data_IF_335170655005
#
_entry.id   IF_335170655005
#
_cell.length_a   1.000
_cell.length_b   1.000
_cell.length_c   1.000
_cell.angle_alpha   90.00
_cell.angle_beta   90.00
_cell.angle_gamma   90.00
#
_symmetry.space_group_name_H-M   'P 1'
#
loop_
_entity.id
_entity.type
_entity.pdbx_description
1 polymer ?
#
# COMPACT_ATOMS: atom_id res chain seq x y z
N UNK A 1 -28.18 20.63 -45.87
CA UNK A 1 -26.72 21.33 -44.92
C UNK A 1 -26.77 20.54 -43.96
N UNK A 2 -25.39 19.02 -44.29
CA UNK A 2 -24.61 18.43 -44.03
C UNK A 2 -24.17 18.38 -42.47
N UNK A 3 -24.52 17.78 -41.77
CA UNK A 3 -23.97 17.80 -40.40
C UNK A 3 -22.64 16.63 -40.37
N UNK A 4 -21.53 17.91 -40.45
CA UNK A 4 -20.17 17.28 -39.71
C UNK A 4 -20.03 16.64 -38.56
N UNK A 5 -19.87 15.49 -38.14
CA UNK A 5 -19.72 14.63 -37.49
C UNK A 5 -18.06 15.02 -36.89
N UNK A 6 -17.69 15.95 -36.34
CA UNK A 6 -16.18 16.15 -35.74
C UNK A 6 -15.39 14.75 -35.05
N UNK A 7 -14.74 13.94 -35.67
CA UNK A 7 -14.31 13.13 -35.41
C UNK A 7 -13.40 13.37 -33.54
N UNK A 8 -13.28 12.45 -32.85
CA UNK A 8 -12.50 12.76 -31.61
C UNK A 8 -10.99 13.08 -31.90
N UNK A 9 -10.64 14.03 -31.28
CA UNK A 9 -9.36 14.29 -31.84
C UNK A 9 -8.66 13.08 -30.55
N UNK A 10 -7.71 12.73 -31.52
CA UNK A 10 -6.74 11.80 -30.75
C UNK A 10 -6.11 12.37 -29.40
N UNK A 11 -5.84 11.86 -28.48
CA UNK A 11 -5.28 12.01 -27.04
C UNK A 11 -3.90 12.50 -27.24
N UNK A 12 -2.84 13.41 -26.91
CA UNK A 12 -2.03 13.24 -27.48
C UNK A 12 -1.18 11.99 -26.51
N UNK A 13 -0.21 11.25 -27.45
CA UNK A 13 0.51 10.26 -26.98
C UNK A 13 1.78 10.50 -26.16
N UNK A 14 1.91 10.22 -25.17
CA UNK A 14 3.34 10.50 -24.47
C UNK A 14 4.58 9.76 -25.66
N UNK A 15 5.10 11.26 -26.12
CA UNK A 15 6.05 10.54 -26.88
C UNK A 15 6.96 9.35 -25.93
N UNK A 16 6.86 8.48 -26.47
CA UNK A 16 8.00 7.39 -26.28
C UNK A 16 9.18 7.79 -25.41
N UNK A 17 9.66 7.49 -24.07
CA UNK A 17 10.65 8.34 -23.16
C UNK A 17 11.98 7.36 -24.32
N UNK A 18 13.46 8.26 -24.91
CA UNK A 18 14.21 7.50 -25.35
C UNK A 18 14.54 6.56 -24.74
N UNK A 19 15.30 5.10 -25.36
CA UNK A 19 15.38 4.29 -24.50
C UNK A 19 16.76 4.25 -23.76
N UNK A 20 16.60 3.80 -22.93
CA UNK A 20 18.23 4.16 -22.36
C UNK A 20 19.75 2.91 -22.46
N UNK A 21 20.29 3.56 -22.87
CA UNK A 21 21.96 2.50 -23.35
C UNK A 21 22.44 2.20 -21.73
N UNK A 22 21.92 2.24 -20.96
CA UNK A 22 22.45 1.39 -19.12
C UNK A 22 21.73 0.30 -18.92
N UNK A 23 22.06 -0.67 -18.81
CA UNK A 23 20.82 -2.11 -17.92
C UNK A 23 20.62 -1.14 -16.47
N UNK A 24 19.21 -1.66 -16.90
CA UNK A 24 18.71 -1.54 -15.51
C UNK A 24 19.29 -2.33 -14.37
N UNK A 25 19.65 -3.46 -14.16
CA UNK A 25 20.37 -4.42 -13.24
C UNK A 25 21.58 -3.57 -13.05
N UNK A 26 22.67 -3.70 -13.87
CA UNK A 26 23.88 -3.17 -13.30
C UNK A 26 24.18 -1.32 -14.04
N UNK A 27 23.65 -1.04 -14.50
CA UNK A 27 23.62 0.26 -14.56
C UNK A 27 24.62 0.45 -15.60
N UNK A 28 25.68 -0.70 -15.87
CA UNK A 28 26.53 -0.19 -17.05
C UNK A 28 25.80 0.10 -18.61
N UNK A 29 26.94 0.81 -18.96
CA UNK A 29 26.27 0.60 -20.60
C UNK A 29 26.44 -0.30 -21.52
N UNK A 30 25.67 0.04 -22.48
CA UNK A 30 24.95 -1.37 -23.44
C UNK A 30 26.30 -1.83 -23.93
N UNK A 31 27.10 -3.04 -24.01
CA UNK A 31 27.87 -3.84 -24.40
C UNK A 31 27.84 -5.09 -24.40
N UNK A 32 27.93 -5.59 -25.90
CA UNK A 32 27.62 -6.96 -25.80
C UNK A 32 26.15 -7.36 -26.36
N UNK A 33 25.89 -8.52 -25.95
CA UNK A 33 24.30 -8.75 -26.36
C UNK A 33 23.40 -8.48 -24.96
N UNK A 34 22.53 -7.69 -25.42
CA UNK A 34 21.26 -7.72 -24.82
C UNK A 34 19.71 -7.61 -24.98
N UNK A 35 18.88 -6.69 -24.40
CA UNK A 35 17.75 -7.04 -24.54
C UNK A 35 17.26 -5.87 -24.38
N UNK A 36 15.66 -5.30 -24.98
CA UNK A 36 15.50 -4.42 -24.69
C UNK A 36 14.06 -4.33 -24.72
N UNK A 37 13.51 -3.77 -23.62
CA UNK A 37 11.95 -3.70 -23.53
C UNK A 37 11.04 -3.17 -24.45
N UNK A 38 10.05 -3.75 -25.16
CA UNK A 38 8.98 -3.21 -26.33
C UNK A 38 7.76 -2.19 -25.14
N UNK A 39 7.92 -2.60 -23.93
CA UNK A 39 6.75 -1.70 -23.21
C UNK A 39 7.21 -0.40 -22.76
N UNK A 40 9.12 -0.32 -21.96
CA UNK A 40 9.36 0.77 -21.45
C UNK A 40 10.52 1.18 -22.00
N UNK A 41 11.31 2.32 -21.39
CA UNK A 41 12.50 2.89 -22.38
C UNK A 41 13.80 1.79 -21.53
N UNK A 42 13.74 0.37 -20.67
CA UNK A 42 14.35 -0.37 -19.86
C UNK A 42 15.22 -1.21 -20.78
N UNK A 43 16.44 -1.38 -21.08
CA UNK A 43 17.38 -2.11 -21.01
C UNK A 43 18.62 -3.15 -20.36
N UNK A 44 18.66 -4.50 -20.27
CA UNK A 44 19.22 -5.04 -20.05
C UNK A 44 20.10 -5.90 -20.36
N UNK A 45 21.33 -6.16 -20.11
CA UNK A 45 22.19 -7.23 -20.36
C UNK A 45 21.90 -8.64 -20.42
N UNK A 46 22.17 -9.40 -21.38
CA UNK A 46 21.66 -10.84 -21.53
C UNK A 46 22.35 -11.62 -19.89
N UNK A 47 23.57 -11.35 -19.78
CA UNK A 47 23.88 -12.26 -18.17
C UNK A 47 23.67 -11.44 -17.19
N UNK A 48 23.29 -10.01 -16.81
CA UNK A 48 22.32 -9.54 -15.90
C UNK A 48 20.59 -9.90 -16.02
N UNK A 49 20.13 -10.73 -17.12
CA UNK A 49 18.82 -11.46 -16.78
C UNK A 49 18.70 -12.44 -16.38
N UNK A 50 20.36 -13.53 -16.74
CA UNK A 50 20.51 -14.80 -16.50
C UNK A 50 20.59 -14.96 -14.66
N UNK A 51 21.45 -13.85 -14.32
CA UNK A 51 21.67 -13.81 -12.95
C UNK A 51 20.31 -13.68 -12.19
N UNK A 52 19.61 -13.67 -12.73
CA UNK A 52 17.79 -12.83 -12.22
C UNK A 52 17.14 -14.28 -12.45
N UNK A 53 17.44 -15.69 -13.12
CA UNK A 53 17.15 -16.65 -13.43
C UNK A 53 16.02 -16.30 -14.61
N UNK A 54 15.71 -15.24 -15.07
CA UNK A 54 15.34 -14.54 -16.54
C UNK A 54 16.35 -14.89 -17.82
N UNK A 55 16.09 -16.21 -18.51
CA UNK A 55 17.01 -16.54 -19.60
C UNK A 55 16.38 -15.78 -20.88
N UNK A 56 15.47 -14.43 -20.99
CA UNK A 56 15.03 -13.81 -21.67
C UNK A 56 14.81 -14.62 -23.15
N UNK A 57 14.61 -16.18 -22.96
CA UNK A 57 14.11 -16.92 -24.42
C UNK A 57 12.69 -16.55 -24.50
N UNK A 58 11.76 -15.74 -23.87
CA UNK A 58 10.65 -15.47 -24.68
C UNK A 58 10.48 -14.22 -25.54
N UNK A 59 10.53 -14.87 -27.06
CA UNK A 59 10.32 -13.76 -27.99
C UNK A 59 11.05 -12.56 -28.81
N UNK A 60 12.13 -13.03 -29.35
CA UNK A 60 13.02 -12.19 -29.72
C UNK A 60 12.30 -11.10 -30.49
N UNK A 61 11.00 -11.01 -30.77
CA UNK A 61 10.25 -9.49 -31.31
C UNK A 61 9.51 -9.07 -30.94
N UNK A 62 9.19 -9.61 -29.24
CA UNK A 62 8.03 -8.83 -28.22
C UNK A 62 8.33 -9.24 -26.58
N UNK A 63 9.91 -9.05 -26.43
CA UNK A 63 10.01 -8.84 -24.83
C UNK A 63 9.57 -7.98 -24.28
N UNK A 64 9.10 -8.26 -22.98
CA UNK A 64 8.73 -7.60 -21.68
C UNK A 64 9.86 -8.01 -20.78
N UNK A 65 10.08 -6.40 -20.14
CA UNK A 65 10.98 -6.63 -18.80
C UNK A 65 10.69 -7.00 -17.87
N UNK A 66 11.36 -7.62 -16.69
CA UNK A 66 10.40 -8.04 -15.38
C UNK A 66 9.84 -7.14 -14.78
N UNK A 67 9.99 -5.88 -14.88
CA UNK A 67 9.46 -4.78 -14.48
C UNK A 67 7.91 -4.79 -14.94
N UNK A 68 7.84 -4.61 -16.35
CA UNK A 68 6.73 -4.38 -16.91
C UNK A 68 5.87 -5.92 -16.42
N UNK A 69 6.73 -6.98 -16.40
CA UNK A 69 5.37 -7.88 -15.92
C UNK A 69 5.17 -7.79 -14.71
N UNK A 70 5.84 -7.37 -13.30
CA UNK A 70 5.26 -6.94 -12.56
C UNK A 70 3.93 -5.68 -12.30
N UNK A 71 4.37 -4.46 -13.69
CA UNK A 71 3.44 -3.84 -13.50
C UNK A 71 2.01 -4.49 -14.19
N UNK A 72 1.86 -5.28 -15.01
CA UNK A 72 0.79 -6.38 -14.95
C UNK A 72 0.64 -6.75 -14.31
N UNK A 73 1.23 -7.57 -13.70
CA UNK A 73 0.47 -8.37 -12.71
C UNK A 73 -0.14 -7.29 -11.63
N UNK A 74 0.29 -6.38 -11.24
CA UNK A 74 -0.40 -5.40 -10.33
C UNK A 74 -1.62 -4.60 -10.52
N UNK A 75 -1.62 -4.62 -11.82
CA UNK A 75 -2.45 -4.21 -12.48
C UNK A 75 -3.70 -4.86 -12.65
N UNK A 76 -3.50 -6.44 -13.00
CA UNK A 76 -4.29 -7.35 -13.08
C UNK A 76 -4.54 -8.15 -12.27
N UNK A 77 -4.42 -7.67 -10.92
CA UNK A 77 -4.96 -8.29 -9.76
C UNK A 77 -6.14 -8.29 -9.25
N UNK A 78 -7.07 -9.35 -9.06
CA UNK A 78 -8.30 -9.18 -8.84
C UNK A 78 -8.43 -9.06 -7.31
N UNK A 79 -7.91 -8.72 -6.91
CA UNK A 79 -7.91 -7.62 -5.77
C UNK A 79 -8.34 -6.32 -5.97
N UNK A 80 -8.82 -6.38 -7.11
CA UNK A 80 -9.27 -4.99 -7.21
C UNK A 80 -11.02 -4.71 -7.55
N UNK A 81 -10.98 -6.11 -7.94
CA UNK A 81 -12.91 -6.20 -8.40
C UNK A 81 -13.39 -6.13 -7.38
N UNK A 82 -13.42 -6.29 -6.44
CA UNK A 82 -14.33 -6.05 -5.26
C UNK A 82 -14.56 -5.00 -4.33
N UNK A 83 -13.44 -3.91 -5.04
CA UNK A 83 -13.74 -2.80 -4.40
C UNK A 83 -13.59 -1.88 -5.19
N UNK A 84 -13.53 -1.88 -7.01
CA UNK A 84 -12.56 -0.96 -8.00
C UNK A 84 -14.08 0.15 -7.99
N UNK A 85 -14.88 0.33 -7.61
CA UNK A 85 -15.72 1.75 -8.60
C UNK A 85 -15.79 2.69 -7.06
N UNK A 86 -15.55 2.92 -6.23
CA UNK A 86 -15.69 3.94 -5.06
C UNK A 86 -14.67 4.97 -4.72
N UNK A 87 -13.30 4.15 -5.00
CA UNK A 87 -11.70 5.31 -4.45
C UNK A 87 -10.79 5.43 -5.82
N UNK A 88 -11.26 5.54 -7.08
CA UNK A 88 -10.18 5.57 -8.07
C UNK A 88 -10.24 7.22 -7.77
N UNK A 89 -10.57 7.91 -7.27
CA UNK A 89 -10.33 9.64 -7.29
C UNK A 89 -9.37 9.83 -6.30
N UNK A 90 -9.67 8.63 -4.93
CA UNK A 90 -8.51 8.73 -3.72
C UNK A 90 -7.87 8.68 -4.18
N UNK A 91 -7.55 7.59 -4.97
CA UNK A 91 -6.07 6.78 -5.16
C UNK A 91 -5.23 7.74 -5.82
N UNK A 92 -5.76 8.57 -6.94
CA UNK A 92 -5.24 9.19 -7.89
C UNK A 92 -4.84 10.45 -6.93
N UNK A 93 -5.93 10.87 -6.20
CA UNK A 93 -5.09 11.75 -4.78
C UNK A 93 -3.80 11.62 -4.30
N UNK A 94 -4.33 10.38 -3.82
CA UNK A 94 -2.80 9.62 -2.95
C UNK A 94 -1.89 9.35 -3.76
N UNK A 95 -1.45 9.32 -4.84
CA UNK A 95 -0.63 9.05 -6.17
C UNK A 95 0.16 10.82 -6.11
N UNK A 96 -0.84 11.89 -6.50
CA UNK A 96 -0.23 12.97 -6.68
C UNK A 96 0.28 13.81 -5.42
N UNK A 97 -0.29 12.61 -4.22
CA UNK A 97 0.42 13.45 -2.88
C UNK A 97 1.75 12.57 -2.87
N UNK A 98 2.08 11.31 -2.79
CA UNK A 98 3.30 10.85 -3.34
C UNK A 98 4.52 11.40 -4.14
N UNK A 99 3.70 12.26 -5.12
CA UNK A 99 4.39 12.70 -6.38
C UNK A 99 5.05 14.36 -5.45
N UNK A 100 4.50 14.53 -5.15
CA UNK A 100 4.62 16.00 -4.01
C UNK A 100 5.75 15.64 -2.78
N UNK A 101 5.57 14.57 -2.26
CA UNK A 101 6.51 14.39 -1.18
C UNK A 101 7.33 13.80 -1.22
N UNK A 102 7.74 13.25 -2.64
CA UNK A 102 9.25 12.72 -3.18
C UNK A 102 9.75 14.27 -4.25
N UNK A 103 9.42 15.10 -4.60
CA UNK A 103 9.52 16.49 -4.85
C UNK A 103 10.02 17.07 -4.03
N UNK A 104 9.38 17.20 -2.47
CA UNK A 104 9.86 17.97 -1.44
C UNK A 104 11.42 17.36 -0.85
N UNK A 105 11.04 16.13 -0.89
CA UNK A 105 12.24 15.55 -0.48
C UNK A 105 13.83 15.63 -1.25
N UNK A 106 12.81 15.53 -2.60
CA UNK A 106 14.46 15.43 -3.55
C UNK A 106 14.50 17.22 -3.97
N UNK A 107 13.63 17.63 -3.63
CA UNK A 107 14.30 19.28 -3.79
C UNK A 107 15.14 19.79 -2.48
N UNK A 108 14.57 19.45 -1.75
CA UNK A 108 15.35 19.66 0.05
C UNK A 108 16.42 19.24 -0.01
N UNK A 109 16.96 18.23 -0.42
CA UNK A 109 18.20 17.38 -0.81
C UNK A 109 19.23 17.64 -1.56
N UNK A 110 18.96 18.38 -2.75
CA UNK A 110 19.39 19.07 -3.77
C UNK A 110 20.07 20.46 -3.62
N UNK A 111 18.95 21.19 -3.18
CA UNK A 111 19.29 22.30 -2.86
C UNK A 111 20.71 22.30 -1.69
N UNK A 112 20.54 21.80 -0.87
CA UNK A 112 21.81 21.89 0.30
C UNK A 112 23.15 21.12 -0.74
N UNK A 113 22.98 20.85 -1.59
CA UNK A 113 24.21 20.43 -2.78
C UNK A 113 24.12 20.81 -4.10
N UNK A 114 23.71 21.73 -4.47
CA UNK A 114 23.68 22.71 -5.91
C UNK A 114 24.88 21.86 -6.68
N UNK A 115 24.53 20.93 -8.02
CA UNK A 115 25.17 20.88 -8.82
C UNK A 115 25.71 21.93 -9.82
N UNK A 116 27.06 22.38 -9.70
CA UNK A 116 27.96 23.10 -10.70
C UNK A 116 27.33 23.53 -12.06
N UNK A 117 27.18 24.26 -12.73
CA UNK A 117 26.96 24.71 -13.99
C UNK A 117 28.19 23.63 -15.00
N UNK A 118 27.13 22.94 -15.53
CA UNK A 118 27.66 22.26 -16.43
C UNK A 118 28.49 20.91 -15.68
N UNK A 119 27.68 20.48 -14.33
CA UNK A 119 27.85 19.11 -13.77
C UNK A 119 27.32 17.78 -14.47
N UNK A 120 27.78 16.69 -14.51
CA UNK A 120 26.84 15.40 -15.50
C UNK A 120 25.60 15.33 -14.67
N UNK A 121 25.52 15.50 -13.79
CA UNK A 121 24.26 15.81 -12.56
C UNK A 121 23.08 16.18 -13.58
N UNK A 122 23.21 17.30 -14.29
CA UNK A 122 22.13 18.12 -15.53
C UNK A 122 21.82 17.28 -16.49
N UNK A 123 22.52 16.28 -16.81
CA UNK A 123 21.85 15.09 -17.48
C UNK A 123 21.41 13.69 -17.04
N UNK A 124 21.89 13.68 -15.24
CA UNK A 124 21.12 12.69 -15.22
C UNK A 124 19.62 13.01 -14.83
N UNK A 125 19.02 13.94 -14.87
CA UNK A 125 17.83 14.33 -14.28
C UNK A 125 17.15 14.72 -15.98
N UNK A 126 18.26 14.98 -16.89
CA UNK A 126 17.70 15.21 -18.14
C UNK A 126 17.32 14.32 -19.21
N UNK A 127 17.67 13.02 -18.78
CA UNK A 127 17.52 11.27 -19.88
C UNK A 127 16.15 11.10 -19.29
N UNK A 128 15.80 11.00 -17.82
CA UNK A 128 14.06 10.72 -17.63
C UNK A 128 13.31 11.95 -17.25
N UNK A 129 13.63 13.31 -17.21
CA UNK A 129 12.85 14.53 -16.75
C UNK A 129 11.75 14.02 -15.50
N UNK A 130 12.23 13.64 -14.19
CA UNK A 130 11.77 13.19 -13.11
C UNK A 130 10.94 14.76 -12.83
N UNK A 131 9.63 14.79 -12.84
CA UNK A 131 9.37 16.29 -12.56
C UNK A 131 8.27 15.57 -11.81
N UNK A 132 7.72 16.01 -10.83
CA UNK A 132 6.20 16.11 -10.00
C UNK A 132 5.38 15.90 -11.10
N UNK A 133 5.72 17.44 -11.42
CA UNK A 133 4.32 17.92 -12.84
C UNK A 133 4.09 16.23 -14.20
N UNK A 134 5.40 15.80 -14.81
CA UNK A 134 5.26 15.23 -15.63
C UNK A 134 4.66 13.65 -14.86
N UNK A 135 5.36 13.51 -13.61
CA UNK A 135 4.23 12.09 -13.11
C UNK A 135 2.45 12.40 -12.88
N UNK A 136 2.12 13.89 -12.47
CA UNK A 136 1.00 13.81 -12.47
C UNK A 136 0.22 13.92 -13.52
N UNK A 137 0.40 14.72 -13.92
CA UNK A 137 0.01 14.24 -15.72
C UNK A 137 -0.07 12.79 -16.15
N UNK A 138 0.87 12.04 -16.27
CA UNK A 138 0.86 10.67 -16.26
C UNK A 138 -0.52 10.30 -15.62
N UNK A 139 -0.49 10.60 -14.02
CA UNK A 139 -1.50 10.02 -13.31
C UNK A 139 -2.73 10.25 -13.53
N UNK A 140 -3.23 11.61 -14.11
CA UNK A 140 -4.23 12.53 -15.02
C UNK A 140 -4.58 11.29 -15.66
N UNK A 141 -3.99 11.36 -16.75
CA UNK A 141 -3.74 10.33 -18.04
C UNK A 141 -4.07 9.07 -17.99
N UNK A 142 -4.11 8.57 -16.67
CA UNK A 142 -4.19 6.85 -16.21
C UNK A 142 -3.19 6.37 -16.47
N UNK A 143 -1.88 6.85 -16.86
CA UNK A 143 -0.87 5.69 -17.24
C UNK A 143 0.14 5.33 -16.05
N UNK A 144 -0.54 5.72 -15.20
CA UNK A 144 0.33 5.77 -13.28
C UNK A 144 -0.85 5.66 -12.38
N UNK A 145 -1.18 4.36 -12.61
CA UNK A 145 -2.66 3.79 -12.01
C UNK A 145 -2.51 3.12 -10.62
N UNK A 146 -1.00 2.62 -10.75
CA UNK A 146 -1.03 1.69 -9.11
C UNK A 146 0.35 1.98 -8.59
N UNK A 147 0.50 2.13 -7.04
CA UNK A 147 1.62 2.26 -6.37
C UNK A 147 3.15 1.56 -6.72
N UNK A 148 3.14 0.79 -7.17
CA UNK A 148 3.97 -0.21 -8.03
C UNK A 148 4.47 0.20 -9.18
N UNK A 149 3.94 0.69 -10.17
CA UNK A 149 4.20 1.93 -11.51
C UNK A 149 4.40 2.94 -10.76
N UNK A 150 4.40 3.52 -9.74
CA UNK A 150 4.79 5.01 -9.32
C UNK A 150 6.42 4.93 -8.79
N UNK A 151 6.76 3.66 -8.21
CA UNK A 151 7.56 3.29 -7.56
C UNK A 151 8.78 3.42 -8.03
N UNK A 152 8.33 2.39 -9.70
CA UNK A 152 8.77 1.97 -10.55
C UNK A 152 9.51 3.21 -11.51
N UNK A 153 8.89 4.39 -11.50
CA UNK A 153 8.97 5.56 -11.97
C UNK A 153 10.30 6.31 -11.21
N UNK A 154 9.78 6.50 -9.63
CA UNK A 154 11.18 6.95 -8.83
C UNK A 154 12.33 5.95 -9.11
N UNK A 155 12.63 4.95 -8.88
CA UNK A 155 13.35 3.93 -9.61
C UNK A 155 14.51 4.63 -10.51
N UNK A 156 13.95 5.36 -11.31
CA UNK A 156 14.67 5.92 -12.43
C UNK A 156 15.81 7.40 -12.03
N UNK A 157 15.63 7.47 -10.72
CA UNK A 157 16.35 8.51 -10.21
C UNK A 157 17.91 7.88 -9.83
N UNK A 158 17.54 7.01 -9.15
CA UNK A 158 19.09 6.20 -8.68
C UNK A 158 18.94 5.52 -10.10
N UNK A 159 18.95 4.51 -10.85
CA UNK A 159 19.25 4.48 -11.94
C UNK A 159 20.28 5.52 -12.70
N UNK A 160 19.63 6.33 -13.14
CA UNK A 160 20.39 7.44 -13.64
C UNK A 160 21.59 7.91 -13.08
N UNK A 161 21.18 8.17 -11.60
CA UNK A 161 22.69 8.81 -11.59
C UNK A 161 23.91 7.72 -10.87
N UNK A 162 23.34 6.50 -11.03
CA UNK A 162 24.36 5.50 -10.70
C UNK A 162 24.97 5.23 -12.16
N UNK A 163 24.40 5.22 -13.32
CA UNK A 163 24.53 5.51 -14.64
C UNK A 163 25.89 6.14 -14.78
N UNK A 164 25.71 7.73 -14.75
CA UNK A 164 26.06 8.69 -15.03
C UNK A 164 27.70 9.15 -14.12
N UNK A 165 27.04 9.08 -12.95
CA UNK A 165 28.07 9.50 -11.76
C UNK A 165 29.04 8.32 -11.07
N UNK A 166 28.62 7.03 -11.81
CA UNK A 166 28.59 5.74 -10.98
C UNK A 166 28.59 5.44 -9.68
N UNK A 167 29.24 4.84 -8.62
CA UNK A 167 29.19 4.43 -7.62
C UNK A 167 30.12 4.82 -6.52
N UNK A 168 30.97 4.79 -6.84
CA UNK A 168 32.28 5.23 -6.36
C UNK A 168 32.50 6.53 -6.63
N UNK A 169 32.52 7.41 -5.54
CA UNK A 169 33.01 9.18 -4.94
C UNK A 169 31.40 9.64 -5.78
N UNK A 170 30.61 8.87 -5.71
CA UNK A 170 28.68 9.81 -6.26
C UNK A 170 28.38 10.24 -4.33
N UNK A 171 28.57 11.87 -4.16
CA UNK A 171 27.46 12.40 -3.13
C UNK A 171 26.69 12.36 -3.20
N UNK A 172 25.55 11.89 -3.83
CA UNK A 172 24.27 12.17 -4.12
C UNK A 172 23.47 10.63 -4.08
N UNK A 173 23.95 9.63 -4.26
CA UNK A 173 23.27 8.30 -4.43
C UNK A 173 23.13 8.00 -2.77
N UNK A 174 23.67 8.12 -1.84
CA UNK A 174 23.29 7.76 -0.06
C UNK A 174 21.92 8.65 -0.42
N UNK A 175 21.61 10.09 -0.47
CA UNK A 175 20.44 10.86 -0.49
C UNK A 175 19.73 10.29 -1.17
N UNK A 176 19.67 9.98 -2.78
CA UNK A 176 18.77 9.21 -3.18
C UNK A 176 18.27 7.72 -2.56
N UNK A 177 19.15 7.31 -2.17
CA UNK A 177 18.39 5.72 -1.73
C UNK A 177 17.81 6.20 -0.41
N UNK A 178 18.00 7.00 0.34
CA UNK A 178 17.03 7.88 1.48
C UNK A 178 15.92 8.07 1.32
N UNK A 179 16.02 8.81 -0.06
CA UNK A 179 14.47 9.36 -0.28
C UNK A 179 13.95 8.55 -1.00
N UNK A 180 14.41 7.54 -1.90
CA UNK A 180 13.78 6.23 -2.61
C UNK A 180 13.05 5.35 -0.97
N UNK A 181 13.62 4.92 -0.03
CA UNK A 181 13.55 4.09 0.93
C UNK A 181 12.16 4.80 1.87
N UNK A 182 12.37 6.38 2.01
CA UNK A 182 11.03 7.14 2.68
C UNK A 182 9.84 7.08 1.81
N UNK A 183 10.10 6.98 0.27
CA UNK A 183 9.04 7.09 -0.89
C UNK A 183 8.24 5.39 -0.47
N UNK A 184 8.82 4.33 -0.52
CA UNK A 184 8.98 3.07 0.08
C UNK A 184 7.89 3.12 1.41
N UNK A 185 8.18 3.92 2.14
CA UNK A 185 7.44 3.80 3.49
C UNK A 185 6.42 4.48 3.28
N UNK A 186 6.21 5.71 2.87
CA UNK A 186 5.02 5.95 2.44
C UNK A 186 3.93 5.11 1.38
N UNK A 187 4.32 4.62 0.43
CA UNK A 187 3.90 3.84 -0.16
C UNK A 187 3.02 2.73 0.91
N UNK A 188 3.89 1.99 1.43
CA UNK A 188 3.20 1.08 2.49
C UNK A 188 2.52 1.42 3.45
N UNK A 189 2.65 2.97 3.92
CA UNK A 189 1.83 3.36 4.81
C UNK A 189 0.26 3.56 4.05
N UNK A 190 0.27 3.89 2.88
CA UNK A 190 -1.07 4.38 1.87
C UNK A 190 -1.67 2.92 1.65
N UNK A 191 -1.22 2.10 1.22
CA UNK A 191 -1.37 0.45 1.17
C UNK A 191 -1.70 -0.39 2.25
N UNK A 192 -1.73 0.11 3.53
CA UNK A 192 -2.48 -0.48 4.59
C UNK A 192 -3.97 0.37 5.12
N UNK A 193 -4.54 1.37 4.42
CA UNK A 193 -5.51 1.89 4.25
C UNK A 193 -5.85 3.20 3.80
N UNK A 194 -6.21 2.69 2.34
CA UNK A 194 -6.19 4.53 0.99
C UNK A 194 -6.85 4.97 2.19
N UNK A 195 -8.03 5.52 2.51
CA UNK A 195 -8.77 5.92 3.30
C UNK A 195 -8.17 6.50 4.25
N UNK A 196 -7.77 5.52 5.50
CA UNK A 196 -6.96 6.45 6.47
C UNK A 196 -6.08 7.17 5.56
N UNK A 197 -4.92 7.00 4.83
CA UNK A 197 -4.25 7.47 4.87
C UNK A 197 -4.63 9.17 3.55
N UNK A 198 -5.31 8.85 2.91
CA UNK A 198 -6.02 9.80 2.09
C UNK A 198 -6.59 11.01 2.82
N UNK A 199 -7.31 10.48 4.14
CA UNK A 199 -8.08 11.55 5.20
C UNK A 199 -6.77 12.05 6.16
N UNK A 200 -5.91 11.51 6.66
CA UNK A 200 -4.93 11.91 7.72
C UNK A 200 -3.60 12.81 6.82
N UNK A 201 -3.44 12.81 5.20
CA UNK A 201 -2.13 13.31 4.62
C UNK A 201 -2.48 14.23 3.27
N UNK A 202 -3.87 13.49 2.72
CA UNK A 202 -4.11 14.62 1.52
C UNK A 202 -5.06 15.48 1.87
N UNK A 203 -5.62 15.71 2.81
CA UNK A 203 -6.76 16.50 3.75
C UNK A 203 -5.97 17.49 3.75
N UNK A 204 -6.60 18.67 3.71
CA UNK A 204 -6.00 20.30 4.54
C UNK A 204 -5.54 20.14 5.55
N UNK A 205 -6.29 19.46 6.65
CA UNK A 205 -6.44 19.04 8.09
C UNK A 205 -6.66 17.45 8.21
N UNK A 206 -5.39 16.74 8.82
CA UNK A 206 -5.58 15.97 9.12
C UNK A 206 -7.42 14.90 10.20
N UNK A 207 -7.69 13.96 9.29
CA UNK A 207 -8.65 13.13 9.86
C UNK A 207 -8.52 11.88 10.16
N UNK A 208 -8.45 11.62 11.92
CA UNK A 208 -8.32 10.11 12.32
C UNK A 208 -9.74 9.48 12.89
N UNK A 209 -10.68 10.62 12.79
CA UNK A 209 -11.57 10.16 13.37
C UNK A 209 -12.89 9.79 12.44
N UNK A 210 -12.72 9.91 10.98
CA UNK A 210 -13.85 9.17 10.10
C UNK A 210 -13.78 7.93 10.05
N UNK A 211 -14.72 7.29 10.06
CA UNK A 211 -14.66 5.89 9.66
C UNK A 211 -14.85 5.21 8.52
N UNK A 212 -13.82 4.36 8.26
CA UNK A 212 -13.41 3.37 7.09
C UNK A 212 -14.43 2.26 6.60
N UNK A 213 -15.02 2.56 5.32
CA UNK A 213 -15.78 0.93 5.00
C UNK A 213 -15.52 0.23 5.59
N UNK A 214 -14.65 -0.62 5.74
CA UNK A 214 -14.26 -1.45 6.50
C UNK A 214 -13.34 -0.97 8.04
N UNK A 215 -14.43 -0.75 9.13
CA UNK A 215 -13.66 -0.17 10.11
C UNK A 215 -12.20 -0.93 11.14
N UNK A 216 -11.27 -0.43 11.44
CA UNK A 216 -10.35 -0.72 11.76
C UNK A 216 -10.51 -0.53 13.10
N UNK A 217 -9.76 -2.92 13.27
CA UNK A 217 -9.76 -2.53 15.28
C UNK A 217 -8.93 -1.79 16.03
N UNK A 218 -9.41 -1.52 17.33
CA UNK A 218 -9.08 -0.08 17.98
C UNK A 218 -8.08 -1.06 18.81
N UNK A 219 -6.81 -0.34 19.30
CA UNK A 219 -5.96 -1.30 19.90
C UNK A 219 -5.21 -0.25 21.02
N UNK A 220 -4.54 -0.76 22.12
CA UNK A 220 -3.45 0.07 23.10
C UNK A 220 -2.09 -0.64 22.37
N UNK A 221 -1.44 0.02 21.85
CA UNK A 221 0.00 -0.51 21.64
C UNK A 221 1.09 0.28 22.46
N UNK A 222 2.30 -0.40 23.11
CA UNK A 222 3.08 -0.32 23.33
C UNK A 222 4.54 -0.03 22.24
N UNK A 223 4.78 1.15 22.31
CA UNK A 223 6.01 1.69 21.28
C UNK A 223 6.70 1.92 22.00
N UNK A 224 8.25 1.41 22.27
CA UNK A 224 9.50 1.23 22.44
C UNK A 224 9.73 2.84 22.73
N UNK A 225 10.48 3.32 24.20
CA UNK A 225 10.87 4.29 24.35
C UNK A 225 9.48 5.61 24.56
N UNK A 226 7.89 5.21 24.42
CA UNK A 226 6.56 5.77 25.35
C UNK A 226 5.96 4.25 26.02
N UNK A 227 5.01 5.36 26.62
CA UNK A 227 3.66 4.44 26.92
C UNK A 227 2.51 4.32 26.32
N UNK A 228 1.94 2.95 26.52
CA UNK A 228 0.64 2.27 25.61
C UNK A 228 0.27 4.08 25.45
N UNK A 229 -0.34 3.56 23.43
CA UNK A 229 -0.64 4.61 22.71
C UNK A 229 -2.05 4.18 22.31
N UNK A 230 -3.18 4.57 21.97
CA UNK A 230 -4.20 4.39 21.06
C UNK A 230 -4.34 4.58 19.94
N UNK A 231 -4.68 3.60 18.97
CA UNK A 231 -4.12 3.44 17.39
C UNK A 231 -5.24 2.55 17.28
N UNK A 232 -5.37 2.62 15.34
CA UNK A 232 -5.87 2.10 14.85
C UNK A 232 -5.27 0.86 13.62
N UNK A 233 -5.36 -0.40 14.13
CA UNK A 233 -4.93 -1.64 13.65
C UNK A 233 -5.14 -1.90 11.68
N UNK A 234 -4.31 -1.85 10.96
CA UNK A 234 -4.36 -1.17 9.52
C UNK A 234 -4.22 -2.22 8.91
N UNK A 235 -2.95 -3.20 8.99
CA UNK A 235 -2.48 -4.31 8.27
C UNK A 235 -1.52 -4.94 9.06
N UNK A 236 -1.26 -6.42 8.81
CA UNK A 236 -0.08 -7.44 9.18
C UNK A 236 0.83 -6.89 8.43
N UNK A 237 1.88 -7.32 8.60
CA UNK A 237 3.46 -7.02 8.62
C UNK A 237 4.16 -8.04 8.84
N UNK A 238 5.25 -8.23 8.30
CA UNK A 238 6.76 -8.90 8.55
C UNK A 238 5.77 -9.96 8.75
N UNK A 239 5.55 -10.89 7.75
CA UNK A 239 4.40 -12.92 7.83
C UNK A 239 3.58 -12.43 9.37
N UNK A 240 2.90 -11.42 9.52
CA UNK A 240 2.09 -11.15 10.65
C UNK A 240 2.75 -11.28 12.34
N UNK A 241 3.74 -11.08 11.93
CA UNK A 241 4.72 -10.49 13.41
C UNK A 241 4.58 -9.25 14.06
N UNK A 242 4.09 -8.74 13.17
CA UNK A 242 3.70 -6.94 13.20
C UNK A 242 2.94 -6.70 12.64
N UNK A 243 2.38 -5.61 13.32
CA UNK A 243 1.21 -4.63 13.00
C UNK A 243 1.50 -3.15 12.62
N UNK A 244 0.71 -2.65 10.97
CA UNK A 244 0.77 -1.17 10.85
C UNK A 244 -0.35 -0.86 11.60
N UNK A 245 0.11 0.20 12.52
CA UNK A 245 -0.73 1.32 13.49
C UNK A 245 -1.09 2.60 12.77
N UNK A 246 -2.30 3.25 12.49
CA UNK A 246 -2.22 4.79 12.74
C UNK A 246 -2.57 5.21 14.22
N UNK A 247 -1.69 5.86 14.57
CA UNK A 247 -2.04 6.77 16.19
C UNK A 247 -2.39 7.57 16.08
N UNK A 248 -3.39 7.77 17.00
CA UNK A 248 -4.23 9.14 17.39
C UNK A 248 -3.51 9.94 17.90
N UNK A 249 -4.14 11.22 17.68
CA UNK A 249 -2.72 12.53 18.32
C UNK A 249 -2.17 13.22 17.35
N UNK A 250 -0.91 12.15 17.44
CA UNK A 250 0.00 11.92 16.31
C UNK A 250 0.01 12.05 14.60
N UNK A 251 -0.90 11.45 14.45
CA UNK A 251 -1.23 11.06 13.18
C UNK A 251 -0.28 9.99 12.21
N UNK A 252 0.67 9.65 13.22
CA UNK A 252 1.80 8.82 12.58
C UNK A 252 1.47 7.24 12.58
N UNK A 253 2.53 6.76 11.43
CA UNK A 253 2.17 5.44 10.85
C UNK A 253 3.10 3.89 11.75
N UNK A 254 3.32 3.28 11.87
CA UNK A 254 4.25 2.39 12.74
C UNK A 254 4.27 1.12 12.32
N UNK A 255 5.53 0.30 12.84
CA UNK A 255 5.13 -1.08 12.39
C UNK A 255 4.89 -1.43 13.98
N UNK A 256 4.32 -2.57 15.04
CA UNK A 256 4.16 -2.85 15.93
C UNK A 256 4.54 -4.00 16.28
N UNK A 257 5.41 -4.75 16.99
CA UNK A 257 5.27 -6.21 17.03
C UNK A 257 4.21 -6.33 17.62
N UNK A 258 3.18 -7.69 16.96
CA UNK A 258 1.92 -7.73 17.66
C UNK A 258 1.91 -8.16 18.91
N UNK A 259 2.95 -8.86 20.05
CA UNK A 259 2.66 -9.32 21.15
C UNK A 259 2.88 -7.84 22.23
N UNK A 260 3.07 -6.27 21.51
CA UNK A 260 2.95 -5.24 22.34
C UNK A 260 1.72 -4.85 22.01
N UNK A 261 0.47 -5.46 21.41
CA UNK A 261 -0.41 -4.68 20.98
C UNK A 261 -2.00 -5.51 22.08
N UNK A 262 -2.92 -4.66 22.16
CA UNK A 262 -3.52 -5.37 23.05
C UNK A 262 -5.10 -4.62 22.32
N UNK A 263 -6.27 -5.39 22.22
CA UNK A 263 -7.18 -4.74 22.05
C UNK A 263 -7.82 -3.37 23.10
N UNK A 264 -8.73 -2.40 22.68
CA UNK A 264 -8.61 -1.27 23.17
C UNK A 264 -10.05 -1.54 24.39
N UNK A 265 -9.22 -1.34 25.67
CA UNK A 265 -9.81 -0.94 26.75
C UNK A 265 -10.19 0.05 27.09
N UNK A 266 -10.91 0.58 28.17
CA UNK A 266 -11.44 1.52 28.98
C UNK A 266 -10.28 2.56 29.15
N UNK A 267 -9.33 1.26 30.15
CA UNK A 267 -7.42 1.54 30.74
C UNK A 267 -6.49 0.94 29.91
N UNK A 268 -5.69 1.44 29.72
CA UNK A 268 -4.26 0.51 29.44
C UNK A 268 -4.02 -0.42 29.82
N UNK A 269 -3.64 -1.49 29.06
CA UNK A 269 -3.28 -2.63 30.61
C UNK A 269 -2.74 -2.46 31.36
N UNK A 270 -1.65 -1.49 31.48
CA UNK A 270 -0.55 -0.96 32.47
C UNK A 270 -0.49 0.06 32.71
N UNK A 271 -0.44 1.05 33.29
CA UNK A 271 -0.21 2.53 33.84
C UNK A 271 1.25 2.31 33.86
N UNK A 272 1.97 2.78 32.61
CA UNK A 272 3.17 3.24 32.10
C UNK A 272 3.25 5.00 32.64
N UNK A 273 4.24 5.11 33.94
CA UNK A 273 3.99 6.89 34.02
C UNK A 273 4.89 7.56 33.68
N UNK A 274 4.47 8.04 31.81
CA UNK A 274 4.88 8.96 31.44
C UNK A 274 4.67 10.26 31.74
N UNK A 275 5.07 11.29 32.09
CA UNK A 275 4.83 12.19 32.48
C UNK A 275 5.32 13.62 31.82
N UNK A 276 5.95 13.10 30.29
CA UNK A 276 6.79 14.02 29.41
C UNK A 276 5.39 14.12 28.34
N UNK A 277 4.99 13.03 27.68
CA UNK A 277 3.74 12.89 27.01
C UNK A 277 2.30 12.69 27.42
N UNK A 278 1.73 13.13 28.85
CA UNK A 278 0.82 13.30 29.13
C UNK A 278 -0.67 13.67 28.86
N UNK A 279 0.24 15.34 27.97
CA UNK A 279 -0.44 16.29 27.16
C UNK A 279 -1.47 15.49 25.60
N UNK A 280 -0.14 14.80 25.51
CA UNK A 280 -0.27 14.19 24.09
C UNK A 280 -1.12 13.40 24.03
N UNK A 281 -1.04 12.71 25.02
CA UNK A 281 -1.76 11.61 25.35
C UNK A 281 -3.22 11.55 25.75
N UNK A 282 -3.58 13.11 26.38
CA UNK A 282 -4.70 13.17 26.18
C UNK A 282 -5.55 13.61 25.29
N UNK A 283 -4.69 14.91 24.03
CA UNK A 283 -5.33 14.82 23.17
C UNK A 283 -5.57 13.64 22.06
N UNK A 284 -4.68 12.81 22.40
CA UNK A 284 -4.71 11.32 21.34
C UNK A 284 -6.38 10.38 22.02
N UNK A 285 -6.37 10.35 22.90
CA UNK A 285 -7.18 9.85 23.74
C UNK A 285 -9.10 10.29 23.69
N UNK A 286 -8.87 11.97 23.59
CA UNK A 286 -9.83 12.38 23.50
C UNK A 286 -10.13 12.73 21.58
N UNK A 287 -9.45 12.78 20.84
CA UNK A 287 -9.37 12.25 19.63
C UNK A 287 -10.55 10.71 19.41
N UNK A 288 -9.77 9.80 19.93
CA UNK A 288 -9.66 8.27 20.01
C UNK A 288 -11.26 8.27 20.59
N UNK A 289 -11.48 8.53 21.40
CA UNK A 289 -12.93 8.69 22.06
C UNK A 289 -13.89 9.41 20.97
N UNK A 290 -14.01 10.44 20.32
CA UNK A 290 -14.31 10.82 19.23
C UNK A 290 -14.92 9.81 18.07
N UNK A 291 -13.61 9.45 17.38
CA UNK A 291 -13.90 8.15 16.43
C UNK A 291 -14.70 7.12 17.17
N UNK A 292 -15.02 6.71 17.87
CA UNK A 292 -15.58 5.75 19.26
C UNK A 292 -17.15 6.03 19.10
N UNK A 293 -17.39 7.43 19.15
CA UNK A 293 -18.79 7.87 18.99
C UNK A 293 -18.86 7.91 17.59
N UNK A 294 -18.14 7.87 16.90
CA UNK A 294 -18.77 7.93 15.36
C UNK A 294 -19.01 6.96 14.88
N UNK A 295 -17.98 5.90 15.17
CA UNK A 295 -18.29 4.18 14.92
C UNK A 295 -19.81 3.96 15.48
N UNK A 296 -20.14 4.35 16.54
CA UNK A 296 -21.37 4.00 17.16
C UNK A 296 -22.56 5.15 16.44
N UNK A 297 -22.22 5.97 15.89
CA UNK A 297 -23.20 7.28 14.95
C UNK A 297 -23.62 6.49 13.67
N UNK A 298 -22.60 5.64 12.81
CA UNK A 298 -22.31 4.74 12.15
C UNK A 298 -23.31 3.44 12.39
N UNK A 299 -23.70 3.10 13.45
CA UNK A 299 -24.38 1.93 13.40
C UNK A 299 -23.33 0.78 13.98
N UNK A 300 -22.36 0.89 14.22
CA UNK A 300 -20.98 -0.10 14.03
C UNK A 300 -21.06 -0.57 15.66
N UNK A 301 -21.45 -1.88 16.44
CA UNK A 301 -21.54 -2.21 17.73
C UNK A 301 -20.06 -2.39 17.91
N UNK A 302 -19.48 -1.47 18.33
CA UNK A 302 -18.22 -1.02 19.18
C UNK A 302 -18.19 -1.19 20.81
N UNK A 303 -17.57 -2.24 21.14
CA UNK A 303 -17.58 -2.82 22.55
C UNK A 303 -16.14 -2.68 22.84
N UNK A 304 -15.78 -1.94 23.65
CA UNK A 304 -14.39 -2.02 24.37
C UNK A 304 -13.90 -3.66 24.95
N UNK A 305 -13.13 -3.75 25.15
CA UNK A 305 -12.50 -4.89 25.72
C UNK A 305 -12.37 -5.00 26.91
N UNK A 306 -12.01 -6.41 27.54
CA UNK A 306 -11.71 -6.47 28.88
C UNK A 306 -10.33 -6.16 28.98
N UNK A 307 -10.04 -5.80 29.93
CA UNK A 307 -8.67 -4.99 30.34
C UNK A 307 -7.39 -6.35 30.03
N UNK A 308 -6.33 -5.97 29.14
CA UNK A 308 -4.60 -6.61 29.21
C UNK A 308 -5.12 -7.70 27.81
N UNK A 309 -6.31 -7.58 27.35
CA UNK A 309 -6.89 -8.86 26.41
C UNK A 309 -6.08 -8.50 24.66
N UNK A 310 -5.07 -9.60 24.67
CA UNK A 310 -3.92 -9.11 23.22
C UNK A 310 -4.52 -9.28 22.21
N UNK A 311 -4.31 -8.29 21.37
CA UNK A 311 -4.36 -8.46 19.92
C UNK A 311 -3.83 -9.61 19.37
N UNK A 312 -4.91 -10.11 17.96
CA UNK A 312 -4.49 -11.26 17.64
C UNK A 312 -4.56 -11.23 16.01
N UNK A 313 -3.89 -11.82 15.16
CA UNK A 313 -3.99 -11.69 13.61
C UNK A 313 -5.71 -11.17 13.39
N UNK A 314 -6.11 -11.86 13.66
CA UNK A 314 -7.40 -12.38 13.54
C UNK A 314 -8.18 -11.03 13.85
N UNK A 315 -8.03 -10.54 14.87
CA UNK A 315 -8.89 -9.44 15.12
C UNK A 315 -8.81 -7.93 14.31
N UNK A 316 -8.12 -8.25 12.91
CA UNK A 316 -7.87 -7.03 11.91
C UNK A 316 -9.41 -7.21 10.89
N UNK A 317 -9.93 -8.41 11.18
CA UNK A 317 -11.09 -8.92 10.48
C UNK A 317 -12.74 -8.86 11.36
N UNK A 318 -12.84 -8.66 12.16
CA UNK A 318 -13.70 -8.79 13.33
C UNK A 318 -14.95 -7.60 12.51
N UNK A 319 -14.63 -7.11 11.66
CA UNK A 319 -15.65 -6.05 11.23
C UNK A 319 -16.08 -6.31 10.09
N UNK A 320 -15.28 -7.47 9.65
CA UNK A 320 -16.04 -8.43 7.98
C UNK A 320 -17.01 -9.34 7.98
N UNK A 321 -18.39 -9.10 7.51
CA UNK A 321 -18.97 -10.05 7.40
C UNK A 321 -19.03 -10.86 7.31
N UNK A 322 -19.63 -12.10 7.75
CA UNK A 322 -18.86 -13.91 7.32
C UNK A 322 -18.16 -14.19 6.01
N UNK A 323 -19.65 -13.99 5.17
CA UNK A 323 -19.52 -13.85 3.52
C UNK A 323 -18.30 -13.23 2.94
N UNK A 324 -17.87 -12.28 3.46
CA UNK A 324 -16.65 -11.50 3.27
C UNK A 324 -15.27 -11.67 3.81
N UNK A 325 -15.64 -11.81 4.99
CA UNK A 325 -14.25 -12.78 5.82
C UNK A 325 -13.54 -13.71 5.31
N UNK A 326 -14.45 -14.96 4.69
CA UNK A 326 -13.93 -16.23 4.11
C UNK A 326 -13.34 -15.99 3.11
N UNK A 327 -13.50 -15.59 2.20
CA UNK A 327 -13.02 -15.41 0.63
C UNK A 327 -11.74 -14.67 0.76
N UNK A 328 -11.40 -13.44 1.89
CA UNK A 328 -9.98 -12.74 2.18
C UNK A 328 -9.22 -13.76 3.32
N UNK A 329 -9.41 -14.41 4.07
CA UNK A 329 -9.01 -15.37 4.59
C UNK A 329 -8.11 -16.29 3.80
N UNK A 330 -9.09 -16.91 2.65
CA UNK A 330 -8.74 -17.99 1.95
C UNK A 330 -7.52 -17.56 1.09
N UNK A 331 -8.38 -16.44 0.40
CA UNK A 331 -6.90 -15.63 -0.58
C UNK A 331 -5.51 -15.34 0.18
N UNK A 332 -5.45 -15.03 1.65
CA UNK A 332 -4.62 -15.19 2.25
C UNK A 332 -3.61 -16.07 3.48
N UNK A 333 -4.80 -17.17 3.02
CA UNK A 333 -3.99 -18.31 3.79
C UNK A 333 -3.07 -19.28 2.46
N UNK A 334 -3.40 -19.01 1.28
CA UNK A 334 -2.43 -19.33 0.32
C UNK A 334 -1.03 -18.56 -0.21
N UNK A 335 -0.89 -17.30 0.30
CA UNK A 335 0.19 -16.61 0.69
C UNK A 335 1.16 -16.13 1.48
N UNK A 336 0.50 -16.82 2.75
CA UNK A 336 1.70 -17.64 3.75
C UNK A 336 2.52 -18.68 3.40
N UNK A 337 3.31 -19.05 2.66
CA UNK A 337 3.89 -20.18 2.91
C UNK A 337 4.45 -21.36 3.61
N UNK A 338 4.28 -20.76 5.35
CA UNK A 338 4.27 -21.14 6.71
C UNK A 338 2.98 -21.18 7.29
N UNK A 339 1.60 -21.18 6.72
CA UNK A 339 0.71 -20.94 7.28
C UNK A 339 0.22 -21.94 8.56
N UNK A 340 0.68 -23.11 8.62
CA UNK A 340 0.37 -24.24 9.47
C UNK A 340 1.01 -23.83 11.07
N UNK A 341 2.15 -22.50 10.83
CA UNK A 341 2.86 -22.15 12.06
C UNK A 341 2.04 -21.56 13.00
N UNK A 342 0.98 -20.83 12.83
CA UNK A 342 0.21 -19.69 13.08
C UNK A 342 -1.37 -20.73 13.67
N UNK A 343 -0.92 -20.95 15.12
CA UNK A 343 -2.02 -21.08 15.79
C UNK A 343 -3.37 -20.40 15.68
N UNK A 344 -3.36 -19.26 15.94
CA UNK A 344 -4.34 -18.85 16.06
C UNK A 344 -4.96 -18.63 14.59
N UNK A 345 -4.52 -18.25 13.65
CA UNK A 345 -5.17 -18.14 12.11
C UNK A 345 -6.01 -19.63 11.68
N UNK A 346 -5.29 -20.45 12.23
CA UNK A 346 -5.75 -22.14 12.03
C UNK A 346 -7.05 -21.97 12.86
N UNK A 347 -6.71 -21.82 14.18
CA UNK A 347 -8.51 -22.15 14.61
C UNK A 347 -8.86 -21.00 14.42
N UNK A 348 -9.26 -19.72 13.50
CA UNK A 348 -9.96 -18.80 13.17
C UNK A 348 -10.32 -19.86 11.73
N UNK A 349 -9.90 -20.02 11.03
CA UNK A 349 -9.88 -20.72 10.05
C UNK A 349 -11.16 -21.87 10.46
N UNK A 350 -11.33 -22.66 11.62
CA UNK A 350 -11.74 -23.74 11.88
C UNK A 350 -13.06 -23.40 12.26
N UNK A 351 -13.37 -22.33 13.30
CA UNK A 351 -14.21 -22.14 13.36
C UNK A 351 -15.27 -21.42 12.47
N UNK A 352 -14.72 -20.53 11.50
CA UNK A 352 -15.37 -20.45 10.69
C UNK A 352 -15.85 -21.18 9.65
N UNK A 353 -15.32 -22.13 8.78
CA UNK A 353 -15.80 -23.36 8.83
C UNK A 353 -16.43 -24.17 8.86
N UNK A 354 -16.86 -24.17 10.71
CA UNK A 354 -18.06 -24.27 11.78
C UNK A 354 -19.13 -23.46 10.95
N UNK A 355 -18.97 -21.95 11.09
CA UNK A 355 -20.17 -21.02 11.13
C UNK A 355 -20.60 -21.04 9.75
N UNK A 356 -19.85 -21.46 8.71
CA UNK A 356 -20.06 -21.33 7.60
C UNK A 356 -21.30 -22.61 7.19
N UNK A 357 -20.70 -23.41 7.67
CA UNK A 357 -21.67 -24.92 7.83
C UNK A 357 -22.69 -25.25 8.08
N UNK A 358 -22.63 -24.32 9.80
CA UNK A 358 -23.71 -23.98 10.23
C UNK A 358 -25.23 -23.32 9.21
N UNK A 359 -24.42 -22.10 8.68
CA UNK A 359 -25.67 -21.44 7.99
C UNK A 359 -25.91 -21.62 6.36
N UNK A 360 -25.10 -23.01 5.87
CA UNK A 360 -25.43 -23.94 4.95
C UNK A 360 -26.32 -24.78 5.03
N UNK A 361 -26.45 -25.19 6.49
CA UNK A 361 -27.95 -26.37 7.32
C UNK A 361 -28.70 -25.28 7.13
N UNK A 362 -29.13 -24.22 7.47
CA UNK A 362 -29.86 -23.23 8.33
C UNK A 362 -30.52 -22.64 6.85
N UNK A 363 -29.99 -22.63 5.95
CA UNK A 363 -30.41 -22.13 4.21
C UNK A 363 -31.26 -23.71 3.61
N UNK A 364 -30.84 -24.87 3.96
CA UNK A 364 -31.00 -26.35 3.46
C UNK A 364 -32.60 -26.65 4.45
N UNK A 365 -32.90 -25.97 5.67
CA UNK A 365 -33.79 -26.09 6.70
C UNK A 365 -35.26 -24.82 6.13
N UNK A 366 -34.50 -24.10 5.48
CA UNK A 366 -35.73 -22.46 5.01
C UNK A 366 -36.09 -23.19 3.50
N UNK A 367 -35.52 -23.82 3.15
CA UNK A 367 -36.14 -24.38 1.63
C UNK A 367 -36.80 -25.79 1.90
N UNK A 368 -36.84 -26.63 2.69
CA UNK A 368 -37.81 -27.67 3.14
C UNK A 368 -39.31 -26.96 3.02
N UNK A 369 -40.37 -26.92 2.15
CA UNK A 369 -41.39 -27.31 1.45
C UNK A 369 -42.40 -27.39 3.12
N UNK A 370 -42.80 -26.46 3.59
CA UNK A 370 -43.53 -26.77 4.87
C UNK A 370 -44.67 -28.25 4.90
N UNK A 371 -44.98 -29.27 4.92
CA UNK A 371 -45.79 -30.49 4.74
C UNK A 371 -47.24 -29.76 5.99
N UNK A 372 -47.69 -28.95 5.19
CA UNK A 372 -48.51 -29.03 5.80
C UNK A 372 -50.08 -29.94 4.84
N UNK A 373 -50.12 -31.03 5.90
CA UNK A 373 -50.93 -32.17 6.10
C UNK A 373 -52.35 -31.56 5.48
N UNK A 374 -52.74 -32.01 5.03
CA UNK A 374 -54.44 -31.94 4.46
C UNK A 374 -55.21 -33.33 5.28
N UNK A 375 -55.59 -32.73 6.40
CA UNK A 375 -56.55 -33.41 6.98
C UNK A 375 -58.18 -33.45 6.43
N UNK A 376 -58.78 -33.45 5.67
CA UNK A 376 -60.30 -33.75 5.89
C UNK A 376 -60.86 -34.66 4.82
N UNK A 377 -60.96 -35.90 5.67
CA UNK A 377 -62.41 -36.74 5.52
C UNK A 377 -62.32 -38.25 6.37
#
# INVERSE_FOLDING_TARGET
MSVEHSKPEKRPKLTTPPKTNYCWHCHKVEAGDGMRCKFCPRYYHSECLAEQGDDGKYIRSYWMCPICHIEVIDEDGKSHAAIDNYNVDRRIAILKNLCDFVAHETYKRISEGRPEEGDPFHSVVAVHSFSADSLKEAISAGDIRTYKKLQNELLWLLHNSISISGVEGNKFLPKLEEIVKKCDNEIMEAMSCENCYYNNKCLSRPDCISVCEFPHTLVWALVEGYCFWPAKALKLQNNATEVMLLFFGSHEYASVPMENCYLLSLEPPWRIEDRRNQKALKVALDEMQRHVEELHKNKLDFQYASKGVHFKSFNLYTWLEPEVLLPVLFQRLDTFEEYDKYPDIVELRDAMLSVAKELEEEKVDEDQPGCSGTTTN
#
